data_IF_097948177183
#
_entry.id   IF_097948177183
#
_cell.length_a   1.000
_cell.length_b   1.000
_cell.length_c   1.000
_cell.angle_alpha   90.00
_cell.angle_beta   90.00
_cell.angle_gamma   90.00
#
_symmetry.space_group_name_H-M   'P 1'
#
loop_
_entity.id
_entity.type
_entity.pdbx_description
1 polymer ?
#
# COMPACT_ATOMS: atom_id res chain seq x y z
N UNK A 1 31.87 25.86 45.54
CA UNK A 1 31.92 25.28 44.14
C UNK A 1 31.05 24.44 44.26
N UNK A 2 29.65 24.34 43.77
CA UNK A 2 28.75 23.27 43.55
C UNK A 2 29.49 22.79 42.70
N UNK A 3 29.61 21.22 43.18
CA UNK A 3 30.40 20.17 42.16
C UNK A 3 29.70 20.44 41.20
N UNK A 4 30.50 20.21 39.91
CA UNK A 4 30.41 20.23 38.40
C UNK A 4 29.72 18.98 38.18
N UNK A 5 29.81 17.67 39.11
CA UNK A 5 29.51 16.28 38.96
C UNK A 5 28.12 16.66 39.08
N UNK A 6 27.15 16.96 40.22
CA UNK A 6 25.92 17.14 40.31
C UNK A 6 25.20 18.02 38.94
N UNK A 7 25.80 18.63 38.50
CA UNK A 7 25.00 19.65 36.94
C UNK A 7 25.84 18.27 35.67
N UNK A 8 26.27 17.89 36.08
CA UNK A 8 26.33 16.97 34.57
C UNK A 8 25.23 15.24 35.00
N UNK A 9 25.18 15.36 36.39
CA UNK A 9 24.14 14.50 36.41
C UNK A 9 22.67 14.49 35.97
N UNK A 10 22.17 15.74 36.34
CA UNK A 10 21.22 16.34 36.17
C UNK A 10 20.84 16.64 34.62
N UNK A 11 21.84 17.01 33.60
CA UNK A 11 21.74 17.51 32.37
C UNK A 11 21.80 15.87 31.84
N UNK A 12 22.86 14.78 31.95
CA UNK A 12 22.65 13.43 31.98
C UNK A 12 21.90 12.47 31.77
N UNK A 13 21.24 12.39 33.15
CA UNK A 13 19.80 11.88 33.38
C UNK A 13 18.47 12.41 32.79
N UNK A 14 18.16 12.93 31.86
CA UNK A 14 17.15 12.75 30.87
C UNK A 14 17.64 12.02 29.58
N UNK A 15 18.57 11.84 29.22
CA UNK A 15 19.82 11.54 28.14
C UNK A 15 19.38 10.27 28.38
N UNK A 16 19.88 9.43 29.29
CA UNK A 16 19.91 8.39 29.71
C UNK A 16 18.80 7.43 29.81
N UNK A 17 17.71 8.14 30.32
CA UNK A 17 16.25 7.94 29.99
C UNK A 17 15.84 8.05 28.76
N UNK A 18 16.05 9.05 27.88
CA UNK A 18 15.69 9.29 26.80
C UNK A 18 16.48 7.82 25.98
N UNK A 19 17.47 7.34 25.95
CA UNK A 19 18.09 6.36 25.17
C UNK A 19 17.52 4.82 25.73
N UNK A 20 17.28 4.86 27.53
CA UNK A 20 16.77 3.42 27.77
C UNK A 20 15.45 3.63 27.12
N UNK A 21 14.67 4.66 26.98
CA UNK A 21 12.87 4.25 26.23
C UNK A 21 12.99 4.02 25.06
N UNK A 22 14.22 3.95 24.44
CA UNK A 22 14.29 4.13 22.65
C UNK A 22 15.00 2.50 22.30
N UNK A 23 15.66 2.00 22.76
CA UNK A 23 16.06 0.52 23.42
C UNK A 23 15.29 0.12 23.96
N UNK A 24 14.58 0.30 24.83
CA UNK A 24 13.27 -0.75 25.67
C UNK A 24 11.89 -0.85 24.35
N UNK A 25 11.70 0.14 23.50
CA UNK A 25 10.89 0.60 22.28
C UNK A 25 11.48 -0.76 20.98
N UNK A 26 12.75 -0.36 21.08
CA UNK A 26 13.30 -1.56 19.75
C UNK A 26 12.95 -2.27 20.29
N UNK A 27 13.25 -3.11 21.46
CA UNK A 27 13.36 -4.38 21.97
C UNK A 27 12.28 -5.34 22.14
N UNK A 28 11.14 -4.66 22.36
CA UNK A 28 9.57 -4.83 22.49
C UNK A 28 9.12 -4.68 20.72
N UNK A 29 9.73 -4.01 19.87
CA UNK A 29 9.18 -4.37 18.53
C UNK A 29 9.98 -5.32 18.02
N UNK A 30 11.34 -5.47 18.22
CA UNK A 30 12.26 -6.97 17.98
C UNK A 30 11.31 -8.44 18.25
N UNK A 31 11.25 -7.99 20.00
CA UNK A 31 11.00 -9.63 20.03
C UNK A 31 9.42 -9.82 20.75
N UNK A 32 8.73 -11.30 20.68
CA UNK A 32 7.69 -11.18 21.74
C UNK A 32 7.65 -10.72 22.73
N UNK A 33 6.84 -10.53 23.73
CA UNK A 33 6.18 -9.87 24.55
C UNK A 33 6.72 -11.12 26.03
N UNK A 34 8.11 -10.56 27.66
CA UNK A 34 8.16 -11.40 28.42
C UNK A 34 6.59 -11.76 28.98
N UNK A 35 5.83 -13.36 28.42
CA UNK A 35 5.41 -14.22 29.13
C UNK A 35 5.91 -14.75 30.26
N UNK A 36 5.67 -14.46 31.65
CA UNK A 36 6.02 -15.50 32.76
C UNK A 36 4.66 -15.73 33.71
N UNK A 37 4.14 -16.97 33.34
CA UNK A 37 3.00 -17.85 33.88
C UNK A 37 2.12 -16.97 33.07
N UNK A 38 1.59 -16.73 32.23
CA UNK A 38 0.24 -16.12 31.51
C UNK A 38 0.13 -14.66 31.90
N UNK A 39 0.69 -13.43 32.43
CA UNK A 39 0.75 -12.28 32.86
C UNK A 39 1.97 -11.62 31.98
N UNK A 40 1.36 -10.49 31.36
CA UNK A 40 2.15 -9.67 30.63
C UNK A 40 2.89 -9.09 31.57
N UNK A 41 3.90 -9.07 32.05
CA UNK A 41 4.80 -7.86 32.86
C UNK A 41 5.20 -6.91 32.67
N UNK A 42 4.90 -6.46 30.99
CA UNK A 42 5.20 -5.62 30.03
C UNK A 42 4.10 -4.79 29.38
N UNK A 43 3.13 -3.78 29.29
CA UNK A 43 2.25 -3.56 28.26
C UNK A 43 2.88 -2.99 27.09
N UNK A 44 2.27 -3.82 26.13
CA UNK A 44 2.93 -3.03 24.37
C UNK A 44 2.32 -1.71 24.64
N UNK A 45 3.81 -0.81 23.94
CA UNK A 45 3.88 0.52 23.90
C UNK A 45 2.97 0.74 22.22
N UNK A 46 1.53 0.55 22.18
CA UNK A 46 1.00 0.53 21.11
C UNK A 46 1.33 1.55 20.64
N UNK A 47 2.06 2.22 20.31
CA UNK A 47 2.21 3.55 19.10
C UNK A 47 0.84 3.59 18.07
N UNK A 48 -0.40 4.20 18.11
CA UNK A 48 -1.13 4.71 17.43
C UNK A 48 0.05 5.27 15.61
N UNK A 49 0.15 4.61 15.24
CA UNK A 49 0.87 4.64 13.99
C UNK A 49 -0.21 5.49 13.03
N UNK A 50 0.52 6.61 12.75
CA UNK A 50 -0.52 7.87 11.50
C UNK A 50 -0.70 6.82 10.11
N UNK A 51 -1.69 6.94 9.14
CA UNK A 51 -2.14 5.94 8.01
C UNK A 51 -0.85 6.34 7.25
N UNK A 52 0.24 7.18 7.19
CA UNK A 52 1.09 7.50 6.44
C UNK A 52 2.54 6.39 6.80
N UNK A 53 2.20 5.93 8.54
CA UNK A 53 3.44 5.08 8.61
C UNK A 53 2.73 3.57 8.27
N UNK A 54 1.53 3.18 8.74
CA UNK A 54 1.05 1.66 8.25
C UNK A 54 0.75 1.52 7.04
N UNK A 55 0.65 2.12 6.26
CA UNK A 55 -0.15 2.13 5.14
C UNK A 55 -1.45 2.06 4.88
N UNK A 56 -1.86 2.25 3.59
CA UNK A 56 -3.79 2.64 3.45
C UNK A 56 -4.06 2.52 1.95
N UNK A 57 -5.54 2.84 2.10
CA UNK A 57 -6.08 2.95 0.63
C UNK A 57 -6.38 4.49 1.33
N UNK A 58 -6.10 5.44 0.05
CA UNK A 58 -7.20 6.51 -0.15
C UNK A 58 -7.88 6.73 -1.11
N UNK A 59 -9.25 7.18 -1.18
CA UNK A 59 -10.25 6.67 -1.69
C UNK A 59 -10.54 8.03 -1.84
N UNK A 60 -11.06 9.03 -2.97
CA UNK A 60 -11.07 10.39 -3.49
C UNK A 60 -12.04 9.88 -4.23
N UNK A 61 -13.15 10.70 -3.64
CA UNK A 61 -14.78 10.53 -4.47
C UNK A 61 -14.85 12.59 -4.90
N UNK A 62 -15.49 12.31 -6.50
CA UNK A 62 -15.66 13.81 -6.28
C UNK A 62 -17.12 13.94 -7.05
N UNK A 63 -17.99 14.62 -6.15
CA UNK A 63 -19.66 14.47 -6.22
C UNK A 63 -19.86 14.96 -7.72
N UNK A 64 -21.00 14.34 -8.18
CA UNK A 64 -21.74 14.97 -9.68
C UNK A 64 -22.40 16.72 -9.26
N UNK A 65 -22.17 17.52 -9.89
CA UNK A 65 -22.74 18.85 -9.42
C UNK A 65 -24.05 18.26 -10.18
N UNK A 66 -24.39 17.80 -10.88
CA UNK A 66 -26.10 17.88 -11.59
C UNK A 66 -26.67 16.82 -11.40
N UNK A 67 -26.50 15.74 -10.11
CA UNK A 67 -27.07 15.27 -9.36
C UNK A 67 -27.03 15.30 -7.95
N UNK A 68 -26.51 16.71 -7.06
CA UNK A 68 -27.15 17.28 -5.95
C UNK A 68 -28.34 17.77 -5.55
N UNK A 69 -28.95 16.78 -4.22
CA UNK A 69 -30.67 17.51 -4.37
C UNK A 69 -29.99 18.98 -3.57
N UNK A 70 -30.83 19.53 -3.85
CA UNK A 70 -30.82 21.29 -3.18
C UNK A 70 -30.68 21.54 -1.69
N UNK A 71 -30.66 20.88 -1.15
CA UNK A 71 -29.92 20.05 0.57
C UNK A 71 -29.04 19.85 1.13
N UNK A 72 -28.20 19.30 0.46
CA UNK A 72 -26.93 19.37 0.24
C UNK A 72 -26.12 19.57 1.23
N UNK A 73 -25.58 18.87 2.52
CA UNK A 73 -24.76 19.06 3.20
C UNK A 73 -23.71 18.17 3.37
N UNK A 74 -22.12 19.10 2.89
CA UNK A 74 -20.75 17.91 2.82
C UNK A 74 -21.08 16.96 4.48
N UNK A 75 -21.49 17.12 5.63
CA UNK A 75 -21.30 16.97 6.76
C UNK A 75 -22.69 15.71 7.18
N UNK A 76 -23.22 15.66 6.26
CA UNK A 76 -24.44 14.77 6.22
C UNK A 76 -24.22 13.15 5.22
N UNK A 77 -23.03 14.05 4.34
CA UNK A 77 -22.53 12.84 3.57
C UNK A 77 -21.47 12.12 4.12
N UNK A 78 -20.94 12.85 4.91
CA UNK A 78 -19.74 12.49 5.65
C UNK A 78 -20.01 11.69 7.16
N UNK A 79 -21.56 11.78 7.51
CA UNK A 79 -21.61 11.22 8.26
C UNK A 79 -22.52 9.71 8.38
N UNK A 80 -23.21 9.66 6.74
CA UNK A 80 -23.49 9.08 6.17
C UNK A 80 -22.72 7.65 5.32
N UNK A 81 -21.77 8.38 5.19
CA UNK A 81 -20.88 7.43 4.47
C UNK A 81 -19.90 6.74 5.92
N UNK A 82 -19.80 7.79 7.26
CA UNK A 82 -19.24 6.85 7.88
C UNK A 82 -19.83 6.01 8.70
N UNK A 83 -21.18 6.23 8.67
CA UNK A 83 -22.26 4.94 9.61
C UNK A 83 -22.24 3.80 7.96
N UNK A 84 -22.49 3.43 6.85
CA UNK A 84 -21.99 3.21 6.09
C UNK A 84 -21.11 2.29 5.67
N UNK A 85 -20.05 2.85 5.80
CA UNK A 85 -18.53 1.79 5.90
C UNK A 85 -17.87 1.57 6.93
N UNK A 86 -18.54 1.95 8.46
CA UNK A 86 -17.85 1.65 9.45
C UNK A 86 -19.23 1.79 10.43
N UNK A 87 -20.29 1.42 10.75
CA UNK A 87 -21.13 1.55 11.74
C UNK A 87 -21.20 1.58 13.15
N UNK A 88 -19.68 0.57 13.11
CA UNK A 88 -19.17 0.34 14.54
C UNK A 88 -17.89 0.97 15.24
N UNK A 89 -17.66 2.23 13.99
CA UNK A 89 -16.08 2.58 14.56
C UNK A 89 -15.21 2.00 14.91
N UNK A 90 -14.94 0.45 14.10
CA UNK A 90 -14.47 -0.75 14.30
C UNK A 90 -12.52 -0.11 13.66
N UNK A 91 -13.19 0.00 12.25
CA UNK A 91 -12.03 -0.25 11.45
C UNK A 91 -11.26 1.53 11.40
N UNK A 92 -11.32 2.31 12.30
CA UNK A 92 -10.86 3.87 12.14
C UNK A 92 -10.65 4.69 10.80
N UNK A 93 -12.31 4.14 9.89
CA UNK A 93 -12.03 5.30 8.85
C UNK A 93 -12.04 6.67 8.78
N UNK A 94 -11.31 7.53 8.72
CA UNK A 94 -11.39 8.49 9.00
C UNK A 94 -12.08 9.03 7.29
N UNK A 95 -12.94 10.35 7.66
CA UNK A 95 -13.28 10.83 6.72
C UNK A 95 -13.82 12.33 6.45
N UNK A 96 -12.75 12.50 5.22
CA UNK A 96 -12.91 14.33 5.41
C UNK A 96 -12.79 14.95 4.17
N UNK A 97 -13.83 16.13 4.08
CA UNK A 97 -14.02 17.32 3.32
C UNK A 97 -12.94 17.30 2.54
N UNK A 98 -12.60 17.89 1.34
CA UNK A 98 -11.30 18.46 0.78
C UNK A 98 -11.85 19.51 0.25
N UNK A 99 -12.86 19.52 -0.25
CA UNK A 99 -13.67 21.18 -0.79
C UNK A 99 -15.42 20.61 -1.10
N UNK A 100 -16.11 21.34 -1.72
CA UNK A 100 -17.16 21.59 -1.91
C UNK A 100 -17.88 20.46 -2.31
N UNK A 101 -16.92 19.80 -3.26
CA UNK A 101 -17.35 18.64 -4.66
C UNK A 101 -17.36 17.41 -3.82
N UNK A 102 -15.71 17.86 -3.45
CA UNK A 102 -14.46 16.14 -2.86
C UNK A 102 -14.70 15.58 -1.16
N UNK A 103 -14.39 14.36 -1.64
CA UNK A 103 -14.85 13.81 -0.25
C UNK A 103 -13.24 12.86 0.01
N UNK A 104 -12.52 12.66 0.84
CA UNK A 104 -11.36 11.56 0.79
C UNK A 104 -11.91 11.00 1.74
N UNK A 105 -11.80 9.44 1.46
CA UNK A 105 -12.18 8.30 2.65
C UNK A 105 -10.42 7.41 2.64
N UNK A 106 -10.39 7.32 3.35
CA UNK A 106 -8.60 7.06 4.34
C UNK A 106 -9.32 5.65 4.99
N UNK A 107 -9.03 4.56 4.73
CA UNK A 107 -8.66 3.34 5.29
C UNK A 107 -7.64 2.58 5.23
N UNK A 108 -7.33 2.82 6.67
CA UNK A 108 -5.78 2.48 7.67
C UNK A 108 -6.43 0.52 7.31
N UNK A 109 -5.61 0.33 5.89
CA UNK A 109 -5.29 -1.08 5.59
C UNK A 109 -3.67 -1.64 6.31
N UNK A 110 -3.99 -1.91 7.89
CA UNK A 110 -2.74 -2.57 8.06
C UNK A 110 -1.49 -2.52 7.45
N UNK A 111 -0.16 -2.20 7.13
CA UNK A 111 0.65 -2.94 6.54
C UNK A 111 0.66 -4.29 6.66
N UNK A 112 1.36 -4.95 5.37
CA UNK A 112 1.24 -6.31 4.89
C UNK A 112 1.58 -6.95 5.89
N UNK A 113 2.83 -6.24 6.72
CA UNK A 113 3.13 -7.67 8.13
C UNK A 113 1.57 -7.55 8.94
N UNK A 114 1.47 -6.90 9.26
CA UNK A 114 -0.08 -6.40 10.00
C UNK A 114 -1.64 -7.27 10.02
N UNK A 115 -1.54 -7.46 8.40
CA UNK A 115 -2.42 -8.18 7.79
C UNK A 115 -2.50 -9.35 7.93
N UNK A 116 -1.11 -10.10 7.87
CA UNK A 116 -0.70 -10.99 7.63
C UNK A 116 -0.31 -11.61 9.07
N UNK A 117 0.11 -11.16 9.88
CA UNK A 117 -0.44 -11.10 11.96
C UNK A 117 -1.49 -11.38 12.34
N UNK A 118 -2.83 -10.98 11.15
CA UNK A 118 -3.84 -10.84 12.17
C UNK A 118 -4.68 -11.63 10.92
N UNK A 119 -4.27 -12.25 9.67
CA UNK A 119 -5.25 -13.37 8.79
C UNK A 119 -4.16 -14.77 9.34
N UNK A 120 -3.01 -14.69 10.31
CA UNK A 120 -2.41 -16.01 10.87
C UNK A 120 -3.44 -16.32 12.32
N UNK A 121 -3.12 -15.08 12.88
CA UNK A 121 -4.34 -15.05 14.06
C UNK A 121 -5.41 -15.44 14.05
N UNK A 122 -6.49 -15.18 12.56
CA UNK A 122 -7.79 -15.85 12.71
C UNK A 122 -8.05 -16.60 12.36
N UNK A 123 -6.85 -17.28 11.32
CA UNK A 123 -6.69 -18.78 10.89
C UNK A 123 -7.09 -19.34 12.27
N UNK A 124 -5.63 -19.42 13.07
CA UNK A 124 -5.58 -19.75 14.56
C UNK A 124 -6.68 -20.03 15.27
N UNK A 125 -7.65 -18.95 15.16
CA UNK A 125 -9.10 -18.59 16.15
C UNK A 125 -9.89 -19.53 15.23
N UNK A 126 -9.63 -19.46 13.98
CA UNK A 126 -11.17 -20.42 13.53
C UNK A 126 -10.60 -22.07 13.09
N UNK A 127 -9.08 -22.50 13.99
CA UNK A 127 -8.90 -23.31 14.34
C UNK A 127 -9.27 -23.88 15.38
N UNK A 128 -9.36 -22.50 16.50
CA UNK A 128 -9.33 -23.27 18.13
C UNK A 128 -11.43 -23.62 18.12
N UNK A 129 -12.23 -22.66 17.69
CA UNK A 129 -13.51 -23.14 17.27
C UNK A 129 -13.75 -24.31 16.58
N UNK A 130 -12.78 -24.52 15.67
CA UNK A 130 -13.25 -26.07 15.06
C UNK A 130 -12.96 -27.08 16.23
N UNK A 131 -11.62 -27.02 16.77
CA UNK A 131 -11.45 -28.30 17.70
C UNK A 131 -12.54 -28.14 19.08
N UNK A 132 -13.17 -26.66 19.13
CA UNK A 132 -13.61 -26.84 20.60
C UNK A 132 -15.16 -27.35 20.63
N UNK A 133 -15.68 -27.15 19.33
CA UNK A 133 -17.29 -27.55 18.90
C UNK A 133 -17.17 -28.36 17.92
N UNK A 134 -15.86 -29.18 17.39
CA UNK A 134 -15.48 -30.17 16.11
C UNK A 134 -16.53 -29.96 14.90
N UNK A 135 -16.36 -28.90 14.82
CA UNK A 135 -17.05 -28.75 13.71
C UNK A 135 -16.45 -28.81 12.13
N UNK A 136 -17.29 -29.36 11.01
CA UNK A 136 -16.28 -29.16 9.78
C UNK A 136 -15.63 -27.67 9.49
N UNK A 137 -14.65 -27.80 7.88
CA UNK A 137 -13.99 -26.64 8.41
C UNK A 137 -15.19 -25.39 7.65
N UNK A 138 -14.42 -24.42 8.61
CA UNK A 138 -15.23 -22.75 8.79
C UNK A 138 -14.49 -22.07 7.77
N UNK A 139 -14.88 -21.89 6.86
CA UNK A 139 -14.74 -20.48 5.93
C UNK A 139 -15.21 -19.56 6.30
N UNK A 140 -14.64 -18.73 7.14
CA UNK A 140 -15.61 -17.49 7.96
C UNK A 140 -14.61 -16.16 6.86
N UNK A 141 -14.98 -15.05 6.99
CA UNK A 141 -14.37 -14.09 6.24
C UNK A 141 -13.52 -13.32 8.06
N UNK A 142 -12.59 -12.99 7.83
CA UNK A 142 -11.74 -12.17 8.50
C UNK A 142 -12.07 -11.03 9.67
N UNK A 143 -11.84 -11.36 10.57
CA UNK A 143 -12.91 -10.80 11.29
C UNK A 143 -14.71 -10.38 11.29
N UNK A 144 -15.41 -11.36 10.44
CA UNK A 144 -16.65 -11.71 10.41
C UNK A 144 -17.10 -12.35 11.97
N UNK A 145 -16.99 -12.02 13.08
CA UNK A 145 -17.79 -12.83 14.31
C UNK A 145 -18.70 -12.87 14.17
N UNK A 146 -20.19 -12.17 13.76
CA UNK A 146 -21.17 -12.37 13.47
C UNK A 146 -21.47 -13.44 12.65
N UNK A 147 -20.71 -13.74 11.54
CA UNK A 147 -21.09 -15.01 10.64
C UNK A 147 -20.52 -16.31 11.38
N UNK A 148 -19.51 -15.74 12.45
CA UNK A 148 -18.51 -17.18 13.22
C UNK A 148 -20.00 -17.76 14.46
N UNK A 149 -20.34 -16.51 15.23
CA UNK A 149 -21.74 -16.28 16.01
C UNK A 149 -23.19 -17.47 15.65
N UNK A 150 -23.34 -16.84 13.82
CA UNK A 150 -24.46 -17.60 13.18
C UNK A 150 -24.31 -18.55 13.30
N UNK A 151 -23.14 -19.63 13.14
CA UNK A 151 -22.93 -20.44 12.57
C UNK A 151 -23.12 -21.53 13.67
N UNK A 152 -22.33 -21.50 14.88
CA UNK A 152 -22.48 -21.62 16.02
C UNK A 152 -23.80 -21.74 17.15
N UNK A 153 -24.64 -20.74 16.66
CA UNK A 153 -26.25 -21.24 16.73
C UNK A 153 -26.99 -21.77 16.35
N UNK A 154 -26.77 -21.83 15.33
CA UNK A 154 -28.00 -22.78 13.93
C UNK A 154 -27.13 -24.31 14.16
N UNK A 155 -26.24 -24.70 14.20
CA UNK A 155 -25.17 -26.08 14.55
C UNK A 155 -25.75 -26.08 16.10
N UNK A 156 -26.47 -25.49 17.25
CA UNK A 156 -26.35 -25.75 18.44
C UNK A 156 -25.43 -26.33 19.21
N UNK A 157 -24.39 -25.52 18.73
CA UNK A 157 -23.23 -26.35 19.55
C UNK A 157 -22.37 -26.37 21.15
N UNK A 158 -23.22 -25.25 21.50
CA UNK A 158 -23.48 -24.60 22.51
C UNK A 158 -24.31 -24.14 23.44
N UNK A 159 -24.53 -23.50 24.89
CA UNK A 159 -25.10 -22.98 24.82
C UNK A 159 -24.99 -21.11 24.24
N UNK A 160 -26.19 -20.11 24.43
CA UNK A 160 -25.84 -19.01 23.50
C UNK A 160 -24.56 -18.19 24.61
N UNK A 161 -24.85 -18.20 25.81
CA UNK A 161 -23.93 -17.60 26.74
C UNK A 161 -22.47 -18.12 26.85
N UNK A 162 -22.54 -19.42 26.55
CA UNK A 162 -21.30 -20.08 27.04
C UNK A 162 -20.09 -19.73 24.89
N UNK A 163 -21.13 -19.23 24.05
CA UNK A 163 -20.33 -19.38 22.68
C UNK A 163 -20.05 -17.82 22.81
N UNK A 164 -20.93 -17.04 23.01
CA UNK A 164 -20.57 -15.49 23.29
C UNK A 164 -19.34 -15.31 24.63
N UNK A 165 -19.08 -15.84 25.36
CA UNK A 165 -18.04 -15.89 26.44
C UNK A 165 -16.59 -16.73 25.44
N UNK A 166 -16.96 -17.49 25.07
CA UNK A 166 -15.51 -18.11 23.98
C UNK A 166 -15.07 -17.74 23.17
N UNK A 167 -15.82 -16.68 22.53
CA UNK A 167 -15.64 -15.67 21.63
C UNK A 167 -14.54 -14.90 21.74
N UNK A 168 -15.28 -13.72 23.10
CA UNK A 168 -14.80 -12.80 23.83
C UNK A 168 -13.42 -13.06 24.44
N UNK A 169 -13.43 -14.46 24.59
CA UNK A 169 -12.05 -14.38 25.35
C UNK A 169 -10.61 -15.23 24.93
N UNK A 170 -11.43 -15.40 23.52
CA UNK A 170 -10.67 -15.85 22.39
C UNK A 170 -10.15 -15.08 20.76
N UNK A 171 -11.11 -13.97 20.89
CA UNK A 171 -10.78 -13.09 19.88
C UNK A 171 -10.48 -11.89 20.37
N UNK A 172 -9.68 -10.89 20.45
CA UNK A 172 -9.80 -9.34 20.90
C UNK A 172 -10.14 -8.55 19.89
N UNK A 173 -10.75 -7.50 20.36
CA UNK A 173 -11.44 -6.40 19.34
C UNK A 173 -10.66 -5.29 18.98
N UNK A 174 -9.35 -5.62 19.72
CA UNK A 174 -8.30 -4.58 18.64
C UNK A 174 -7.63 -4.94 17.70
N UNK A 175 -8.10 -6.81 17.08
CA UNK A 175 -7.09 -7.19 16.00
C UNK A 175 -8.68 -7.00 15.09
N UNK A 176 -9.77 -6.95 15.31
CA UNK A 176 -11.15 -6.40 14.49
C UNK A 176 -11.09 -4.86 13.43
N UNK A 177 -10.07 -4.52 13.92
CA UNK A 177 -9.97 -2.96 13.41
C UNK A 177 -9.12 -3.27 11.88
N UNK A 178 -8.38 -3.94 11.73
CA UNK A 178 -8.20 -3.94 10.46
C UNK A 178 -8.66 -4.34 9.30
N UNK A 179 -8.64 -3.43 8.20
CA UNK A 179 -9.47 -3.60 7.13
C UNK A 179 -8.24 -4.54 5.83
N UNK A 180 -9.39 -5.49 5.77
CA UNK A 180 -8.53 -6.66 4.36
C UNK A 180 -8.99 -5.77 3.00
N UNK A 181 -8.10 -6.70 1.93
CA UNK A 181 -8.22 -5.69 0.73
C UNK A 181 -9.73 -5.79 -0.20
N UNK A 182 -10.26 -7.22 0.57
CA UNK A 182 -11.77 -7.72 0.27
C UNK A 182 -12.20 -6.71 0.49
N UNK A 183 -12.31 -6.04 1.53
CA UNK A 183 -13.16 -5.02 2.36
C UNK A 183 -13.06 -4.11 1.26
N UNK A 184 -11.81 -3.37 1.20
CA UNK A 184 -11.31 -2.00 0.22
C UNK A 184 -12.43 -2.58 -0.80
N UNK A 185 -12.35 -3.88 -1.84
CA UNK A 185 -13.48 -4.28 -2.74
C UNK A 185 -14.75 -4.16 -2.06
N UNK A 186 -15.64 -4.35 -0.99
CA UNK A 186 -17.06 -4.10 -0.73
C UNK A 186 -17.00 -2.76 -0.45
N UNK A 187 -15.92 -1.70 -0.03
CA UNK A 187 -16.46 -0.31 -0.01
C UNK A 187 -16.05 0.37 -1.04
N UNK A 188 -15.73 -0.13 -1.97
CA UNK A 188 -15.38 0.39 -3.61
C UNK A 188 -17.31 0.49 -3.80
N UNK A 189 -17.60 -1.11 -3.79
CA UNK A 189 -19.14 -1.40 -4.46
C UNK A 189 -20.04 -0.89 -3.79
N UNK A 190 -19.85 -0.49 -2.60
CA UNK A 190 -20.40 0.66 -1.44
C UNK A 190 -20.96 1.95 -1.68
N UNK A 191 -19.99 2.58 -2.47
CA UNK A 191 -19.64 3.81 -2.66
C UNK A 191 -19.40 4.34 -4.47
N UNK A 192 -19.18 3.77 -4.72
CA UNK A 192 -19.15 3.79 -6.61
C UNK A 192 -20.73 3.84 -7.00
N UNK A 193 -22.13 3.69 -6.43
CA UNK A 193 -23.13 4.35 -6.50
C UNK A 193 -23.48 5.78 -6.81
N UNK A 194 -22.22 6.85 -6.24
CA UNK A 194 -22.50 8.12 -6.07
C UNK A 194 -21.38 8.90 -6.68
N UNK A 195 -20.79 9.01 -7.94
CA UNK A 195 -19.87 9.74 -8.58
C UNK A 195 -18.63 9.32 -8.82
N UNK A 196 -18.09 10.25 -9.78
CA UNK A 196 -16.48 9.85 -10.19
C UNK A 196 -15.22 8.91 -9.07
N UNK A 197 -14.86 7.64 -9.51
CA UNK A 197 -14.14 7.45 -8.92
C UNK A 197 -12.48 7.55 -8.80
N UNK A 198 -11.25 8.34 -7.99
CA UNK A 198 -9.79 8.17 -7.79
C UNK A 198 -9.74 7.46 -7.19
N UNK A 199 -8.48 6.48 -7.36
CA UNK A 199 -8.02 5.58 -6.51
C UNK A 199 -6.69 5.96 -6.18
N UNK A 200 -6.17 6.38 -5.04
CA UNK A 200 -4.59 6.41 -4.82
C UNK A 200 -3.59 5.47 -3.17
N UNK A 201 -3.19 4.63 -4.31
CA UNK A 201 -2.97 4.12 -3.38
C UNK A 201 -1.53 4.46 -3.08
N UNK A 202 -1.27 4.25 -1.32
CA UNK A 202 0.36 4.87 -1.13
C UNK A 202 1.15 4.11 -0.67
N UNK A 203 2.43 3.09 -1.24
CA UNK A 203 3.21 3.04 -1.25
C UNK A 203 4.33 3.53 -0.15
N UNK A 204 4.52 2.14 0.58
CA UNK A 204 5.20 2.85 1.81
C UNK A 204 6.82 2.35 1.50
N UNK A 205 8.30 2.70 1.74
CA UNK A 205 9.41 2.42 1.66
C UNK A 205 9.46 1.24 2.54
N UNK A 206 8.83 0.84 3.59
CA UNK A 206 9.07 -0.25 4.79
C UNK A 206 8.36 -1.55 3.84
N UNK A 207 6.97 -1.10 3.81
CA UNK A 207 6.26 -2.24 3.30
C UNK A 207 5.90 -2.86 2.01
N UNK A 208 6.54 -1.84 0.77
CA UNK A 208 6.44 -1.84 -0.41
C UNK A 208 7.98 -1.88 -1.03
N UNK A 209 8.85 -1.79 -0.46
CA UNK A 209 10.36 -2.10 -0.83
C UNK A 209 10.42 -2.99 -2.27
N UNK A 210 9.74 -4.24 -1.64
CA UNK A 210 10.68 -5.52 -3.00
C UNK A 210 9.77 -4.50 -4.50
N UNK A 211 7.84 -4.23 -4.19
CA UNK A 211 7.55 -3.47 -5.15
C UNK A 211 8.26 -2.41 -5.85
N UNK A 212 8.37 -1.20 -5.28
CA UNK A 212 9.45 -0.05 -5.69
C UNK A 212 10.59 -0.75 -6.25
N UNK A 213 11.30 -1.54 -5.54
CA UNK A 213 12.59 -2.20 -6.42
C UNK A 213 12.78 -2.52 -7.92
N UNK A 214 11.66 -3.55 -7.81
CA UNK A 214 11.20 -4.22 -9.08
C UNK A 214 11.35 -2.85 -10.27
N UNK A 215 10.31 -2.08 -9.61
CA UNK A 215 9.84 -0.96 -10.92
C UNK A 215 10.64 -0.37 -11.20
N UNK A 216 12.09 -0.61 -10.22
CA UNK A 216 12.95 0.99 -10.31
C UNK A 216 13.87 -0.11 -11.34
N UNK A 217 14.03 -1.34 -11.13
CA UNK A 217 14.88 -2.43 -12.13
C UNK A 217 14.18 -2.23 -13.11
N UNK A 218 12.90 -2.44 -13.14
CA UNK A 218 12.33 -2.13 -14.67
C UNK A 218 12.65 -0.80 -15.56
N UNK A 219 12.37 0.36 -14.83
CA UNK A 219 12.13 1.35 -15.67
C UNK A 219 14.26 1.90 -15.75
N UNK A 220 15.28 1.00 -14.89
CA UNK A 220 16.57 1.19 -15.07
C UNK A 220 16.51 0.23 -16.38
N UNK A 221 16.88 -0.95 -16.54
CA UNK A 221 16.71 -1.81 -17.82
C UNK A 221 15.99 -1.20 -19.30
N UNK A 222 14.92 -0.44 -19.51
CA UNK A 222 13.62 -0.01 -20.36
C UNK A 222 14.85 1.03 -20.49
N UNK A 223 15.87 2.22 -19.88
CA UNK A 223 16.75 3.31 -19.99
C UNK A 223 17.58 3.25 -20.53
N UNK A 224 18.30 1.70 -20.76
CA UNK A 224 19.46 1.30 -20.78
C UNK A 224 19.44 1.67 -22.39
N UNK A 225 18.72 1.19 -23.03
CA UNK A 225 18.83 1.24 -25.01
C UNK A 225 19.11 2.71 -25.32
N UNK A 226 17.74 3.08 -24.67
CA UNK A 226 18.02 4.85 -24.77
C UNK A 226 19.26 5.62 -24.64
N UNK A 227 19.91 5.43 -23.60
CA UNK A 227 21.24 6.07 -22.83
C UNK A 227 21.79 5.69 -23.72
N UNK A 228 22.16 4.42 -23.91
CA UNK A 228 23.24 4.04 -24.86
C UNK A 228 23.10 4.67 -26.53
N UNK A 229 21.95 5.09 -27.15
CA UNK A 229 21.78 5.53 -28.36
C UNK A 229 22.08 6.86 -28.02
N UNK A 230 21.59 7.90 -26.66
CA UNK A 230 22.27 9.28 -26.44
C UNK A 230 23.77 9.30 -26.66
N UNK A 231 24.25 8.58 -25.92
CA UNK A 231 25.74 8.53 -25.48
C UNK A 231 26.39 7.93 -27.56
N UNK A 232 25.53 7.70 -28.05
CA UNK A 232 26.22 7.66 -29.99
C UNK A 232 25.85 8.97 -30.83
N UNK A 233 25.08 9.39 -30.56
CA UNK A 233 24.78 11.12 -30.23
C UNK A 233 25.93 11.50 -29.96
N UNK A 234 26.21 11.84 -28.93
CA UNK A 234 26.69 12.71 -28.52
C UNK A 234 28.07 12.71 -28.50
N UNK A 235 28.69 11.00 -29.26
CA UNK A 235 29.68 11.11 -30.14
C UNK A 235 30.13 12.12 -31.18
N UNK A 236 28.57 11.71 -32.12
CA UNK A 236 28.68 12.37 -33.48
C UNK A 236 28.65 13.81 -33.94
N UNK A 237 29.69 14.51 -33.91
CA UNK A 237 29.71 16.05 -34.16
C UNK A 237 29.14 16.37 -35.08
N UNK A 238 28.21 15.60 -35.65
CA UNK A 238 27.35 15.85 -36.66
C UNK A 238 25.58 16.41 -36.14
N UNK A 239 25.54 16.23 -34.98
CA UNK A 239 24.82 16.11 -34.17
C UNK A 239 24.65 16.93 -32.87
N UNK A 240 25.60 18.08 -32.92
CA UNK A 240 25.95 18.65 -31.58
C UNK A 240 25.01 19.61 -31.70
N UNK A 241 24.26 19.92 -33.00
CA UNK A 241 23.53 20.87 -32.06
C UNK A 241 21.98 20.66 -31.31
N UNK A 242 21.97 19.31 -31.85
CA UNK A 242 20.94 18.20 -30.92
C UNK A 242 21.17 17.91 -29.16
N UNK A 243 22.46 18.06 -28.97
CA UNK A 243 22.83 17.78 -27.35
C UNK A 243 22.08 18.68 -26.33
N UNK A 244 22.05 20.05 -26.52
CA UNK A 244 21.03 20.38 -25.53
C UNK A 244 19.54 19.93 -24.94
N UNK A 245 19.16 19.42 -26.18
CA UNK A 245 17.38 19.11 -26.16
C UNK A 245 17.50 17.70 -25.76
N UNK A 246 18.81 16.43 -25.56
CA UNK A 246 18.73 15.59 -26.18
C UNK A 246 18.07 14.95 -24.42
N UNK A 247 18.42 15.70 -23.56
CA UNK A 247 17.92 15.01 -22.37
C UNK A 247 16.30 15.75 -21.82
N UNK A 248 15.84 16.43 -22.60
CA UNK A 248 14.13 16.68 -22.78
C UNK A 248 13.76 15.46 -23.36
N UNK A 249 13.93 14.99 -23.81
CA UNK A 249 13.31 13.88 -24.76
C UNK A 249 12.95 12.75 -24.31
N UNK A 250 11.44 12.09 -24.12
CA UNK A 250 11.33 11.26 -23.46
C UNK A 250 11.67 9.70 -24.14
N UNK A 251 12.31 8.96 -22.87
CA UNK A 251 12.72 7.52 -23.56
C UNK A 251 11.69 6.51 -24.44
N UNK A 252 11.95 6.76 -25.54
CA UNK A 252 11.00 5.78 -26.74
C UNK A 252 10.52 6.69 -27.30
N UNK A 253 10.61 8.23 -27.11
CA UNK A 253 9.66 8.86 -27.96
C UNK A 253 11.03 9.52 -29.62
N UNK A 254 10.87 8.42 -30.50
CA UNK A 254 11.96 8.44 -31.71
C UNK A 254 11.50 9.31 -32.93
N UNK A 255 9.78 9.52 -32.50
CA UNK A 255 9.72 10.67 -33.95
C UNK A 255 10.60 12.11 -32.70
N UNK A 256 10.51 13.15 -31.82
CA UNK A 256 10.64 13.93 -31.38
C UNK A 256 12.36 13.32 -31.40
N UNK A 257 13.01 12.62 -30.99
CA UNK A 257 14.40 12.17 -31.44
C UNK A 257 14.74 13.05 -33.09
N UNK A 258 14.26 11.64 -33.26
CA UNK A 258 13.89 11.92 -35.18
C UNK A 258 14.11 13.65 -35.47
N UNK A 259 13.44 14.53 -35.07
CA UNK A 259 13.26 15.83 -35.44
C UNK A 259 14.15 16.89 -34.91
N UNK A 260 14.68 16.22 -33.67
CA UNK A 260 15.52 17.30 -32.79
C UNK A 260 17.00 16.77 -33.42
N UNK A 261 17.02 15.49 -34.09
CA UNK A 261 18.40 15.34 -34.78
C UNK A 261 18.37 16.05 -36.55
N UNK A 262 17.53 16.13 -37.28
CA UNK A 262 17.27 16.48 -38.11
C UNK A 262 17.52 18.10 -38.10
N UNK A 263 16.77 18.63 -36.72
CA UNK A 263 17.02 19.96 -36.72
C UNK A 263 17.05 21.07 -37.54
N UNK A 264 16.09 22.18 -37.94
CA UNK A 264 15.83 22.99 -39.44
C UNK A 264 16.17 22.66 -40.67
N UNK A 265 16.42 21.19 -40.83
CA UNK A 265 17.06 20.89 -41.91
C UNK A 265 18.35 20.59 -41.81
N UNK A 266 19.10 20.71 -40.67
CA UNK A 266 21.11 20.61 -40.88
C UNK A 266 21.39 19.58 -41.30
N UNK A 267 20.78 18.51 -40.80
CA UNK A 267 20.88 17.06 -41.00
C UNK A 267 19.59 16.51 -42.02
N UNK A 268 20.11 15.91 -43.21
CA UNK A 268 18.95 14.71 -44.01
C UNK A 268 18.46 14.06 -43.41
N UNK A 269 16.80 14.37 -43.32
CA UNK A 269 16.34 13.19 -42.75
C UNK A 269 16.56 11.54 -42.93
N UNK A 270 16.99 11.00 -44.45
CA UNK A 270 17.17 9.87 -44.95
C UNK A 270 18.83 9.26 -43.78
N UNK A 271 19.32 10.22 -43.54
CA UNK A 271 20.99 9.77 -42.93
C UNK A 271 20.64 9.85 -41.12
N UNK A 272 19.41 10.58 -40.93
CA UNK A 272 19.14 10.35 -39.00
C UNK A 272 18.29 8.90 -39.46
N UNK A 273 17.48 8.36 -40.47
CA UNK A 273 16.92 7.23 -40.01
C UNK A 273 17.62 6.45 -40.56
N UNK A 274 19.05 6.63 -41.45
CA UNK A 274 20.06 5.59 -41.44
C UNK A 274 20.34 5.46 -40.19
N UNK A 275 20.79 6.65 -39.23
CA UNK A 275 21.78 6.28 -38.04
C UNK A 275 20.80 5.87 -36.96
N UNK A 276 19.43 6.00 -36.68
CA UNK A 276 18.32 5.56 -35.75
C UNK A 276 18.39 4.25 -35.97
N UNK A 277 17.96 3.29 -37.10
CA UNK A 277 18.19 2.19 -37.57
C UNK A 277 19.15 1.40 -37.15
N UNK A 278 20.11 2.29 -37.44
CA UNK A 278 21.79 1.18 -37.32
C UNK A 278 21.99 1.36 -35.51
N UNK A 279 21.63 2.29 -34.67
CA UNK A 279 22.24 2.24 -33.64
C UNK A 279 21.03 2.03 -32.75
N UNK A 280 19.62 2.00 -32.70
CA UNK A 280 18.81 2.03 -31.75
C UNK A 280 18.06 0.63 -32.05
N UNK A 281 18.56 -0.58 -30.95
CA UNK A 281 17.91 -1.10 -31.11
C UNK A 281 17.07 -1.10 -29.35
N UNK A 282 16.35 -1.06 -29.36
CA UNK A 282 14.84 -1.14 -27.97
C UNK A 282 15.06 -1.93 -26.81
N UNK A 283 15.75 -2.56 -26.14
CA UNK A 283 15.46 -3.35 -24.94
C UNK A 283 14.15 -4.40 -24.93
N UNK A 284 13.96 -5.15 -24.48
CA UNK A 284 12.44 -5.83 -24.07
C UNK A 284 11.72 -5.08 -23.03
N UNK A 285 11.65 -4.76 -21.85
CA UNK A 285 11.55 -3.60 -21.27
C UNK A 285 10.27 -1.89 -22.26
N UNK A 286 11.57 -1.99 -22.81
CA UNK A 286 11.59 -0.65 -23.93
C UNK A 286 10.41 -0.52 -24.93
N UNK A 287 10.31 -1.88 -25.70
CA UNK A 287 9.74 -2.41 -26.61
C UNK A 287 8.32 -2.11 -25.77
N UNK A 288 8.31 -2.68 -24.56
CA UNK A 288 6.90 -2.84 -23.89
C UNK A 288 6.40 -1.95 -23.41
N UNK A 289 7.06 -1.26 -23.06
CA UNK A 289 6.24 0.62 -22.58
C UNK A 289 5.97 1.15 -24.23
N UNK A 290 6.88 1.04 -24.61
CA UNK A 290 6.48 1.39 -26.25
C UNK A 290 4.91 1.17 -26.75
N UNK A 291 5.15 -0.25 -26.30
CA UNK A 291 3.62 -0.64 -27.53
C UNK A 291 2.38 -0.64 -26.38
N UNK A 292 3.09 -0.40 -25.23
CA UNK A 292 1.92 -0.46 -24.07
C UNK A 292 1.38 1.05 -24.35
N UNK A 293 2.14 2.42 -24.35
CA UNK A 293 2.00 3.48 -24.19
C UNK A 293 1.01 4.09 -25.84
N UNK A 294 1.32 3.38 -27.14
CA UNK A 294 0.51 2.94 -28.01
C UNK A 294 -0.94 2.71 -27.83
N UNK A 295 -1.10 1.44 -26.97
CA UNK A 295 -2.48 0.85 -26.57
C UNK A 295 -3.03 1.78 -25.53
N UNK A 296 -3.02 2.72 -24.88
CA UNK A 296 -3.52 3.61 -24.19
C UNK A 296 -3.20 2.75 -22.75
N UNK A 297 -2.57 2.11 -22.93
CA UNK A 297 -2.33 1.36 -21.18
C UNK A 297 -1.27 1.23 -20.39
N UNK A 298 -1.91 1.32 -18.79
CA UNK A 298 -0.70 1.75 -18.40
C UNK A 298 0.96 0.61 -18.06
N UNK A 299 2.01 1.08 -17.86
CA UNK A 299 2.96 0.43 -17.57
C UNK A 299 2.67 -1.02 -17.02
N UNK A 300 3.33 -2.50 -17.12
CA UNK A 300 3.35 -3.58 -16.90
C UNK A 300 3.43 -3.17 -14.90
N UNK A 301 2.63 -4.43 -14.44
CA UNK A 301 2.87 -4.39 -12.96
C UNK A 301 4.39 -4.78 -13.13
N UNK A 302 5.20 -4.49 -11.74
CA UNK A 302 6.63 -4.63 -11.75
C UNK A 302 6.24 -6.54 -10.98
N UNK A 303 7.69 -7.19 -12.10
CA UNK A 303 7.12 -8.86 -11.98
C UNK A 303 6.23 -9.76 -13.14
N UNK A 304 5.49 -8.57 -13.96
CA UNK A 304 5.18 -9.48 -14.82
C UNK A 304 5.79 -10.41 -15.62
N UNK A 305 6.02 -11.41 -15.71
CA UNK A 305 6.94 -12.42 -15.94
C UNK A 305 8.04 -13.95 -14.62
N UNK A 306 8.21 -13.10 -13.65
CA UNK A 306 8.04 -13.82 -12.36
C UNK A 306 6.68 -13.77 -11.32
N UNK A 307 6.18 -14.18 -11.24
CA UNK A 307 5.13 -14.42 -9.91
C UNK A 307 5.97 -13.87 -8.51
N UNK A 308 5.52 -12.86 -8.29
CA UNK A 308 6.35 -11.90 -6.60
C UNK A 308 6.40 -13.53 -5.96
N UNK A 309 7.20 -13.45 -5.21
CA UNK A 309 7.10 -14.90 -4.40
C UNK A 309 6.22 -14.56 -3.63
N UNK A 310 4.83 -15.21 -3.95
CA UNK A 310 4.34 -15.45 -2.80
C UNK A 310 5.16 -16.45 -1.82
N UNK A 311 5.33 -16.00 -1.13
CA UNK A 311 5.89 -16.92 0.15
C UNK A 311 4.39 -17.58 0.69
N UNK A 312 4.05 -18.48 -0.06
CA UNK A 312 3.08 -19.62 -0.13
C UNK A 312 4.45 -20.80 0.27
N UNK A 313 4.34 -20.54 1.68
CA UNK A 313 5.28 -21.59 2.45
C UNK A 313 3.31 -22.11 3.25
N UNK A 314 2.95 -22.84 2.08
CA UNK A 314 1.89 -23.87 2.14
C UNK A 314 2.61 -24.74 1.36
N UNK A 315 2.74 -25.86 2.55
CA UNK A 315 3.78 -26.70 2.19
C UNK A 315 2.01 -27.46 1.23
N UNK A 316 2.05 -28.58 -0.24
CA UNK A 316 0.94 -28.95 -0.36
C UNK A 316 1.04 -30.41 -0.02
N UNK A 317 0.18 -30.86 0.27
CA UNK A 317 -0.61 -32.28 0.99
C UNK A 317 -1.69 -32.73 0.32
#
# INVERSE_FOLDING_TARGET
MKPLARRVFYCLAPVVVGLGVIVMAWWNYSNPPLEVAGVKLLPRVNFKLGVDLVGGTILVYEIDPKKTPDNYSKEQLVAALKRRLDPADLYNITIRPVSETRVEIILPTGGRAKRRATEKAWKDFLEKVKQEYNLPELSVRLGNLDEVRNILFEKKVAPQDQVEKFLSDNWAPERASELTGEDVERFKGLVSQVGSLEFRFLANTNDDEPAITAAKDYLKKASESWSRLIKEIEKADRYAHARPKLNEIMPGDVQELRDTLQGDGKVPAAEVDLFLRSNFQPGEELRELINRNLQGLPPPPPGAGKPFPAVVNGEQR
#
